data_IF_359782108806
#
_entry.id   IF_359782108806
#
_cell.length_a   1.000
_cell.length_b   1.000
_cell.length_c   1.000
_cell.angle_alpha   90.00
_cell.angle_beta   90.00
_cell.angle_gamma   90.00
#
_symmetry.space_group_name_H-M   'P 1'
#
loop_
_entity.id
_entity.type
_entity.pdbx_description
1 polymer ?
#
# COMPACT_ATOMS: atom_id res chain seq x y z
N UNK A 1 -1.87 4.65 -0.32
CA UNK A 1 -0.58 4.50 -1.37
C UNK A 1 -1.53 3.20 -2.75
N UNK A 2 -0.67 3.51 -3.55
CA UNK A 2 -0.98 2.66 -4.94
C UNK A 2 -0.79 0.84 -4.79
N UNK A 3 0.58 0.71 -4.39
CA UNK A 3 0.98 -0.60 -4.07
C UNK A 3 0.92 -0.68 -2.41
N UNK A 4 1.42 -2.33 -2.56
CA UNK A 4 1.13 -2.76 -0.79
C UNK A 4 2.00 -4.27 -1.74
N UNK A 5 3.14 -5.03 -0.51
CA UNK A 5 2.99 -6.12 -0.60
C UNK A 5 2.33 -7.23 0.20
N UNK A 6 1.95 -8.54 -0.67
CA UNK A 6 1.56 -9.38 0.34
C UNK A 6 2.57 -10.70 0.28
N UNK A 7 2.06 -10.98 1.95
CA UNK A 7 3.66 -12.01 2.15
C UNK A 7 2.77 -13.11 1.35
N UNK A 8 1.78 -13.62 1.36
CA UNK A 8 1.55 -15.04 0.90
C UNK A 8 1.53 -15.22 -0.14
N UNK A 9 2.12 -14.27 -1.37
CA UNK A 9 2.80 -14.56 -2.91
C UNK A 9 4.19 -13.64 -2.87
N UNK A 10 4.66 -12.87 -2.16
CA UNK A 10 5.85 -11.75 -2.13
C UNK A 10 5.36 -10.74 -3.38
N UNK A 11 3.94 -10.92 -4.03
CA UNK A 11 3.81 -9.87 -5.12
C UNK A 11 3.66 -8.44 -4.24
N UNK A 12 4.17 -7.53 -5.31
CA UNK A 12 3.66 -6.46 -5.02
C UNK A 12 2.31 -6.21 -6.18
N UNK A 13 1.15 -5.68 -5.60
CA UNK A 13 -0.32 -5.42 -5.86
C UNK A 13 0.00 -3.80 -6.29
N UNK A 14 -1.13 -3.37 -7.11
CA UNK A 14 -1.31 -2.62 -7.75
C UNK A 14 -3.02 -2.24 -7.24
N UNK A 15 -3.12 -1.49 -6.13
CA UNK A 15 -4.69 -1.16 -5.96
C UNK A 15 -6.02 -1.38 -7.38
N UNK A 16 -5.64 -0.82 -8.67
CA UNK A 16 -6.49 -1.53 -9.40
C UNK A 16 -6.33 -3.39 -9.63
N UNK A 17 -5.30 -3.78 -9.91
CA UNK A 17 -5.15 -5.26 -10.36
C UNK A 17 -5.87 -5.74 -9.08
N UNK A 18 -5.39 -5.64 -7.56
CA UNK A 18 -6.17 -6.20 -7.07
C UNK A 18 -7.64 -6.34 -6.38
N UNK A 19 -7.99 -5.16 -6.34
CA UNK A 19 -9.43 -5.13 -6.83
C UNK A 19 -9.47 -6.07 -7.78
N UNK A 20 -9.63 -6.36 -8.51
CA UNK A 20 -9.68 -7.48 -10.14
C UNK A 20 -9.96 -8.68 -9.39
N UNK A 21 -9.38 -9.23 -8.40
CA UNK A 21 -8.91 -10.76 -8.32
C UNK A 21 -10.08 -11.30 -7.29
N UNK A 22 -9.81 -12.88 -7.76
CA UNK A 22 -11.25 -13.32 -7.29
C UNK A 22 -11.92 -13.04 -5.89
N UNK A 23 -13.04 -13.43 -5.42
CA UNK A 23 -13.42 -13.00 -4.20
C UNK A 23 -12.75 -13.80 -2.73
N UNK A 24 -12.59 -14.86 -2.80
CA UNK A 24 -12.17 -16.07 -2.37
C UNK A 24 -10.34 -15.49 -1.84
N UNK A 25 -10.09 -15.25 -3.36
CA UNK A 25 -8.38 -14.92 -2.77
C UNK A 25 -7.85 -13.59 -2.60
N UNK A 26 -9.33 -12.70 -2.80
CA UNK A 26 -8.99 -11.35 -2.13
C UNK A 26 -9.25 -11.38 -0.36
N UNK A 27 -9.92 -12.24 -0.05
CA UNK A 27 -10.40 -12.46 1.39
C UNK A 27 -8.87 -13.10 1.85
N UNK A 28 -8.47 -13.73 1.17
CA UNK A 28 -7.18 -14.39 1.67
C UNK A 28 -5.93 -13.12 2.06
N UNK A 29 -5.75 -12.79 0.66
CA UNK A 29 -4.66 -11.44 0.13
C UNK A 29 -4.84 -10.34 1.41
N UNK A 30 -6.48 -10.08 1.69
CA UNK A 30 -6.30 -8.90 2.46
C UNK A 30 -5.63 -9.09 4.03
N UNK A 31 -5.39 -10.49 4.62
CA UNK A 31 -5.24 -10.34 5.98
C UNK A 31 -3.71 -10.77 5.86
N UNK A 32 -3.13 -10.47 4.40
CA UNK A 32 -1.50 -10.77 4.75
C UNK A 32 -0.92 -9.59 3.70
N UNK A 33 -1.53 -8.12 3.94
CA UNK A 33 -0.94 -7.00 3.21
C UNK A 33 0.51 -6.30 3.90
N UNK A 34 1.45 -6.42 3.43
CA UNK A 34 2.36 -5.12 3.78
C UNK A 34 2.41 -3.59 3.63
N UNK A 35 3.25 -3.03 4.10
CA UNK A 35 3.70 -2.10 3.32
C UNK A 35 5.17 -2.16 3.25
N UNK A 36 5.43 -1.84 1.66
CA UNK A 36 6.60 -2.01 1.24
C UNK A 36 7.96 -1.70 1.90
N UNK A 37 7.24 -0.44 2.60
CA UNK A 37 8.55 0.65 3.01
C UNK A 37 9.19 0.28 4.62
N UNK A 38 8.11 -0.05 5.28
CA UNK A 38 8.13 -0.13 7.14
C UNK A 38 7.63 -1.81 7.45
N UNK A 39 7.04 -2.87 6.77
CA UNK A 39 6.93 -3.94 6.42
C UNK A 39 5.36 -4.47 7.67
N UNK A 40 5.23 -2.75 8.10
CA UNK A 40 4.03 -2.47 8.94
C UNK A 40 2.56 -3.30 8.54
N UNK A 41 1.83 -4.17 9.10
CA UNK A 41 -0.03 -4.03 8.60
C UNK A 41 -0.77 -3.70 7.91
N UNK A 42 -1.22 -3.70 6.46
CA UNK A 42 -1.48 -2.93 5.23
C UNK A 42 -3.08 -3.44 5.08
N UNK A 43 -3.94 -2.66 4.58
CA UNK A 43 -5.35 -3.00 4.50
C UNK A 43 -5.38 -2.44 3.07
N UNK A 44 -6.69 -3.01 2.49
CA UNK A 44 -7.36 -2.99 0.95
C UNK A 44 -8.66 -2.12 1.15
N UNK A 45 -8.64 -0.92 0.77
CA UNK A 45 -10.01 -0.30 0.47
C UNK A 45 -10.45 -0.30 -0.60
N UNK A 46 -11.60 -1.13 -0.92
CA UNK A 46 -12.70 -1.15 -1.74
C UNK A 46 -12.90 0.04 -2.83
N UNK A 47 -13.15 0.21 -3.67
CA UNK A 47 -13.46 1.44 -4.58
C UNK A 47 -15.20 1.95 -3.68
N UNK A 48 -15.36 2.73 -3.91
CA UNK A 48 -16.67 3.45 -3.67
C UNK A 48 -17.25 4.50 -4.14
N UNK A 49 -18.08 4.61 -4.29
CA UNK A 49 -18.80 6.08 -5.06
C UNK A 49 -17.96 7.29 -5.36
N UNK A 50 -17.23 6.91 -6.45
CA UNK A 50 -16.38 8.67 -6.49
C UNK A 50 -15.04 8.34 -6.29
N UNK A 51 -14.71 7.20 -5.42
CA UNK A 51 -13.00 6.90 -4.97
C UNK A 51 -12.74 5.79 -5.74
N UNK A 52 -11.22 5.35 -6.13
CA UNK A 52 -10.60 4.65 -6.62
C UNK A 52 -9.83 3.54 -5.56
N UNK A 53 -10.31 2.44 -5.57
CA UNK A 53 -9.15 1.38 -4.62
C UNK A 53 -8.30 1.72 -4.15
N UNK A 54 -7.79 1.98 -2.69
CA UNK A 54 -6.58 2.15 -2.77
C UNK A 54 -6.18 0.88 -1.32
N UNK A 55 -4.47 1.14 -1.14
CA UNK A 55 -4.38 0.43 0.27
C UNK A 55 -4.00 1.59 1.22
N UNK A 56 -4.16 1.23 2.56
CA UNK A 56 -3.67 2.04 3.88
C UNK A 56 -2.54 0.85 4.20
N UNK A 57 -1.53 1.67 5.27
CA UNK A 57 -1.18 0.75 6.12
C UNK A 57 -0.87 1.79 7.70
N UNK A 58 -1.04 0.63 8.55
CA UNK A 58 -0.34 1.41 10.30
C UNK A 58 0.64 1.62 10.01
N UNK A 59 1.16 2.66 9.49
CA UNK A 59 2.57 3.04 9.40
C UNK A 59 3.64 3.25 10.94
N UNK A 60 4.81 2.54 10.96
CA UNK A 60 5.24 2.34 11.80
C UNK A 60 6.01 4.44 12.04
N UNK A 61 6.43 5.19 12.97
CA UNK A 61 7.36 6.50 12.66
C UNK A 61 8.69 6.06 12.23
N UNK A 62 8.53 6.83 11.05
CA UNK A 62 9.74 6.70 9.87
C UNK A 62 10.01 6.23 8.72
N UNK A 63 8.20 5.28 8.46
CA UNK A 63 8.13 4.84 7.32
C UNK A 63 8.68 5.22 5.92
N UNK A 64 9.38 5.56 5.25
CA UNK A 64 9.68 5.95 3.66
C UNK A 64 8.50 6.55 2.80
N UNK A 65 7.81 5.51 3.24
CA UNK A 65 6.23 5.87 2.15
C UNK A 65 5.01 6.89 2.66
N UNK A 66 5.76 7.21 3.82
CA UNK A 66 4.93 8.39 4.41
C UNK A 66 5.63 9.28 4.90
N UNK A 67 7.19 9.33 5.35
CA UNK A 67 8.07 10.34 4.79
C UNK A 67 8.32 10.94 3.42
N UNK A 68 7.54 11.60 3.05
CA UNK A 68 7.66 12.33 2.17
C UNK A 68 9.02 12.47 1.56
N UNK A 69 9.73 12.26 1.16
CA UNK A 69 11.17 12.36 0.22
C UNK A 69 11.39 14.05 -0.06
N UNK A 70 10.08 15.03 -0.47
CA UNK A 70 9.99 16.07 -0.54
C UNK A 70 10.82 16.99 0.93
N UNK A 71 11.26 16.52 1.68
CA UNK A 71 11.74 17.65 2.79
C UNK A 71 13.11 17.48 2.63
N UNK A 72 13.89 16.50 1.38
CA UNK A 72 15.06 16.48 1.57
C UNK A 72 15.92 17.04 0.26
N UNK A 73 14.95 17.56 -0.48
CA UNK A 73 15.09 18.11 -1.59
C UNK A 73 14.92 19.59 -1.84
N UNK A 74 14.73 20.69 -0.43
CA UNK A 74 13.98 21.40 -0.53
C UNK A 74 15.78 22.67 0.15
N UNK A 75 16.84 21.65 0.03
CA UNK A 75 17.78 22.18 0.64
C UNK A 75 19.27 22.14 -0.44
N UNK A 76 18.99 21.32 -1.57
CA UNK A 76 19.57 20.96 -2.66
C UNK A 76 19.46 22.25 -3.97
N UNK A 77 19.23 23.19 -3.58
CA UNK A 77 19.24 24.59 -4.63
C UNK A 77 20.57 25.33 -4.58
N UNK A 78 21.16 24.68 -4.54
CA UNK A 78 22.80 25.37 -5.12
C UNK A 78 22.72 26.30 -6.11
#
# INVERSE_FOLDING_TARGET
MRWAISDLDGKEWDADEFERQEPDRLRQLRTSLRCIGCDSPAFFRVSSAGRRPAFGAFHCPGCVVTTSSWGVFRYLSW
#
